data_IF_284456543066
#
_entry.id   IF_284456543066
#
_cell.length_a   1.000
_cell.length_b   1.000
_cell.length_c   1.000
_cell.angle_alpha   90.00
_cell.angle_beta   90.00
_cell.angle_gamma   90.00
#
_symmetry.space_group_name_H-M   'P 1'
#
loop_
_entity.id
_entity.type
_entity.pdbx_description
1 polymer ?
#
# COMPACT_ATOMS: atom_id res chain seq x y z
N UNK A 1 1.44 9.83 -9.68
CA UNK A 1 1.59 11.84 -8.99
C UNK A 1 1.97 11.52 -7.61
N UNK A 2 2.55 11.97 -6.88
CA UNK A 2 2.61 12.25 -5.42
C UNK A 2 2.11 13.37 -5.14
N UNK A 3 1.28 12.99 -4.46
CA UNK A 3 0.37 13.85 -3.49
C UNK A 3 1.05 14.95 -1.87
N UNK A 4 1.16 15.84 -2.12
CA UNK A 4 1.33 16.95 -0.77
C UNK A 4 0.26 17.56 -0.33
N UNK A 5 0.75 17.58 1.33
CA UNK A 5 -0.21 18.33 2.36
C UNK A 5 0.84 19.19 3.02
N UNK A 6 0.75 20.71 3.10
CA UNK A 6 1.26 21.40 3.47
C UNK A 6 0.79 22.35 5.55
N UNK A 7 1.28 22.10 6.36
CA UNK A 7 0.65 22.46 7.74
C UNK A 7 1.95 23.65 7.89
N UNK A 8 1.32 25.10 8.54
CA UNK A 8 2.63 26.15 8.66
C UNK A 8 1.71 26.93 9.39
N UNK A 9 2.00 27.51 10.38
CA UNK A 9 1.22 28.18 11.29
C UNK A 9 1.57 29.93 10.58
N UNK A 10 2.41 30.39 9.73
CA UNK A 10 2.62 31.85 9.58
C UNK A 10 1.90 32.11 7.84
N UNK A 11 0.50 32.30 7.59
CA UNK A 11 -0.30 32.98 6.80
C UNK A 11 0.88 33.32 5.37
N UNK A 12 1.86 33.91 5.88
CA UNK A 12 2.79 34.18 4.67
C UNK A 12 3.50 33.42 4.29
N UNK A 13 4.34 32.66 4.91
CA UNK A 13 5.71 31.53 4.77
C UNK A 13 4.41 30.47 4.15
N UNK A 14 3.21 30.44 4.57
CA UNK A 14 2.33 28.85 4.27
C UNK A 14 1.51 29.32 2.64
N UNK A 15 1.31 30.60 2.52
CA UNK A 15 0.83 31.36 0.67
C UNK A 15 2.07 31.34 0.07
N UNK A 16 3.13 31.71 0.41
CA UNK A 16 4.52 31.73 -0.10
C UNK A 16 4.84 30.43 -0.55
N UNK A 17 5.08 29.54 0.10
CA UNK A 17 5.26 27.49 -0.28
C UNK A 17 4.38 27.39 -1.06
N UNK A 18 2.70 27.64 -0.56
CA UNK A 18 1.75 26.99 -2.17
C UNK A 18 1.86 27.39 -3.38
N UNK A 19 2.47 28.82 -3.07
CA UNK A 19 1.87 29.51 -4.30
C UNK A 19 3.36 29.76 -5.37
N UNK A 20 4.70 29.66 -4.55
CA UNK A 20 6.08 29.86 -5.39
C UNK A 20 6.76 28.64 -5.72
N UNK A 21 6.20 27.74 -5.22
CA UNK A 21 7.09 26.54 -5.59
C UNK A 21 6.01 25.63 -6.62
N UNK A 22 6.57 25.13 -7.59
CA UNK A 22 6.30 24.80 -8.81
C UNK A 22 5.86 23.47 -8.73
N UNK A 23 4.92 23.17 -8.19
CA UNK A 23 4.76 21.63 -7.72
C UNK A 23 4.19 20.68 -8.90
N UNK A 24 3.70 21.35 -9.81
CA UNK A 24 3.16 20.63 -10.92
C UNK A 24 4.48 20.51 -11.75
N UNK A 25 5.49 20.87 -12.08
CA UNK A 25 6.62 20.66 -12.70
C UNK A 25 7.52 19.25 -12.28
N UNK A 26 7.48 19.16 -10.86
CA UNK A 26 8.14 17.76 -10.13
C UNK A 26 6.79 16.93 -9.94
N UNK A 27 5.83 17.00 -10.37
CA UNK A 27 4.88 15.74 -10.43
C UNK A 27 3.95 15.70 -8.97
N UNK A 28 3.94 16.55 -8.71
CA UNK A 28 3.46 17.13 -6.99
C UNK A 28 1.47 17.21 -7.05
N UNK A 29 1.22 16.81 -6.63
CA UNK A 29 -0.23 17.10 -6.56
C UNK A 29 -0.39 17.47 -4.97
N UNK A 30 -0.47 19.20 -5.31
CA UNK A 30 -0.90 19.46 -3.99
C UNK A 30 -2.37 19.54 -3.34
N UNK A 31 -2.57 18.56 -2.51
CA UNK A 31 -3.65 18.91 -1.98
C UNK A 31 -4.26 19.68 -1.20
N UNK A 32 -3.46 20.69 -0.27
CA UNK A 32 -4.26 21.24 0.10
C UNK A 32 -3.11 21.83 1.10
N UNK A 33 -3.41 23.07 2.10
CA UNK A 33 -2.65 23.44 3.71
C UNK A 33 -3.55 23.93 4.55
N UNK A 34 -3.05 23.87 6.14
CA UNK A 34 -3.53 23.94 6.97
C UNK A 34 -2.75 25.11 7.80
N UNK A 35 -3.43 25.81 8.76
CA UNK A 35 -2.67 26.52 9.75
C UNK A 35 -1.93 26.02 11.39
N UNK A 36 -2.53 25.33 11.48
CA UNK A 36 -2.01 24.00 12.60
C UNK A 36 -2.56 22.42 12.50
N UNK A 37 -2.15 21.72 13.13
CA UNK A 37 -2.06 20.57 13.40
C UNK A 37 -3.26 19.83 13.45
N UNK A 38 -4.46 20.86 14.55
CA UNK A 38 -5.87 20.37 14.73
C UNK A 38 -6.73 20.33 13.16
N UNK A 39 -6.33 22.16 12.87
CA UNK A 39 -7.32 22.13 11.29
C UNK A 39 -6.89 20.98 10.27
N UNK A 40 -5.05 20.35 10.29
CA UNK A 40 -4.99 19.40 9.30
C UNK A 40 -4.81 17.95 9.52
N UNK A 41 -5.67 17.56 10.74
CA UNK A 41 -5.40 16.08 10.74
C UNK A 41 -6.55 15.50 10.41
N UNK A 42 -8.01 15.83 10.21
CA UNK A 42 -9.25 15.32 10.14
C UNK A 42 -8.39 15.45 8.34
N UNK A 43 -8.14 16.64 7.66
CA UNK A 43 -8.38 16.90 6.24
C UNK A 43 -6.78 15.38 5.61
N UNK A 44 -6.01 15.32 6.82
CA UNK A 44 -4.26 14.21 6.31
C UNK A 44 -5.30 12.89 6.66
N UNK A 45 -6.47 12.71 7.29
CA UNK A 45 -7.01 11.32 7.25
C UNK A 45 -7.64 10.50 6.42
N UNK A 46 -8.35 11.63 5.44
CA UNK A 46 -9.26 11.63 4.73
C UNK A 46 -8.79 11.60 3.61
N UNK A 47 -7.87 12.58 3.42
CA UNK A 47 -7.32 12.79 1.75
C UNK A 47 -5.88 11.84 1.99
N UNK A 48 -4.96 11.24 2.57
CA UNK A 48 -4.01 10.77 2.82
C UNK A 48 -2.99 10.74 2.31
N UNK A 49 -2.33 12.06 2.31
CA UNK A 49 -1.43 12.66 1.17
C UNK A 49 -0.20 11.35 1.34
N UNK A 50 1.01 11.48 0.13
CA UNK A 50 2.01 10.67 -0.15
C UNK A 50 3.29 11.38 1.02
N UNK A 51 3.12 12.57 1.03
CA UNK A 51 4.27 13.08 1.89
C UNK A 51 3.22 14.58 2.60
N UNK A 52 3.72 15.02 3.90
CA UNK A 52 3.18 15.52 4.56
C UNK A 52 4.40 16.76 5.20
N UNK A 53 4.08 18.37 4.67
CA UNK A 53 5.25 18.71 4.58
C UNK A 53 4.58 19.88 5.99
N UNK A 54 5.38 19.93 7.06
CA UNK A 54 4.65 20.62 8.38
C UNK A 54 5.74 21.72 9.45
N UNK A 55 5.47 22.69 9.56
CA UNK A 55 6.16 23.18 10.68
C UNK A 55 6.19 22.57 12.13
N UNK A 56 7.23 22.54 13.14
CA UNK A 56 6.92 22.43 14.47
C UNK A 56 6.30 23.09 15.29
N UNK A 57 6.53 24.76 15.37
CA UNK A 57 5.90 25.31 16.10
C UNK A 57 4.52 25.49 15.31
N UNK A 58 3.44 25.24 16.14
CA UNK A 58 2.11 25.81 15.80
C UNK A 58 1.39 25.83 16.85
N UNK A 59 0.29 26.81 17.18
CA UNK A 59 -0.76 26.47 18.31
C UNK A 59 -1.93 25.75 17.82
N UNK A 60 -2.17 25.17 19.19
CA UNK A 60 -2.58 24.11 19.36
C UNK A 60 -2.28 22.33 19.63
N UNK A 61 -2.13 22.54 18.22
CA UNK A 61 -1.34 21.36 17.58
C UNK A 61 0.04 21.48 17.21
N UNK A 62 0.84 20.76 18.16
CA UNK A 62 2.33 21.21 17.32
C UNK A 62 2.38 20.15 16.35
N UNK A 63 3.67 20.43 15.37
CA UNK A 63 4.03 19.23 14.22
C UNK A 63 4.53 17.98 14.67
N UNK A 64 5.31 18.13 15.94
CA UNK A 64 5.90 16.75 16.30
C UNK A 64 4.66 15.96 16.90
N UNK A 65 3.24 16.62 17.37
CA UNK A 65 2.26 15.83 17.95
C UNK A 65 1.32 15.00 16.47
N UNK A 66 1.22 16.04 15.64
CA UNK A 66 0.89 15.91 14.48
C UNK A 66 1.52 14.68 13.85
N UNK A 67 2.70 14.61 13.72
CA UNK A 67 3.76 13.84 12.91
C UNK A 67 3.31 12.37 13.96
N UNK A 68 3.37 12.24 14.90
CA UNK A 68 3.18 11.32 15.60
C UNK A 68 1.80 10.58 15.96
N UNK A 69 0.93 11.13 15.13
CA UNK A 69 -0.72 10.79 15.14
C UNK A 69 -0.33 10.45 13.59
N UNK A 70 -0.04 11.08 12.72
CA UNK A 70 -0.01 10.46 10.99
C UNK A 70 0.91 9.70 11.13
N UNK A 71 1.81 9.03 11.76
CA UNK A 71 2.80 8.00 11.70
C UNK A 71 2.33 6.68 11.78
N UNK A 72 1.08 7.05 12.94
CA UNK A 72 0.52 5.90 13.38
C UNK A 72 -1.09 5.52 12.23
N UNK A 73 -1.44 6.17 12.40
CA UNK A 73 -2.14 6.12 11.11
C UNK A 73 -2.47 6.49 9.74
N UNK A 74 -1.19 6.72 9.24
CA UNK A 74 -1.01 6.63 8.24
C UNK A 74 0.25 6.46 7.89
N UNK A 75 0.88 4.90 8.13
CA UNK A 75 2.45 4.87 7.97
C UNK A 75 3.02 4.68 6.95
N UNK A 76 2.57 5.01 5.72
CA UNK A 76 3.20 5.22 4.30
C UNK A 76 3.60 6.81 4.35
N UNK A 77 2.91 7.81 4.96
CA UNK A 77 2.86 9.07 4.48
C UNK A 77 4.85 9.33 4.69
N UNK A 78 5.25 10.29 3.95
CA UNK A 78 6.43 10.83 4.36
C UNK A 78 5.89 12.12 4.77
N UNK A 79 6.84 12.39 5.91
CA UNK A 79 6.80 13.36 6.94
C UNK A 79 8.11 14.76 6.44
N UNK A 80 7.81 15.56 6.27
CA UNK A 80 9.41 16.36 5.85
C UNK A 80 9.06 17.25 7.37
N UNK A 81 9.69 18.19 7.95
CA UNK A 81 9.79 19.00 8.86
C UNK A 81 10.40 20.21 8.40
N UNK A 82 9.68 21.39 8.93
CA UNK A 82 10.22 22.85 8.59
C UNK A 82 10.39 23.50 10.03
N UNK A 83 11.16 23.68 10.54
CA UNK A 83 11.90 24.18 11.87
C UNK A 83 12.80 25.40 11.47
N UNK A 84 12.49 26.22 12.68
CA UNK A 84 13.14 27.88 13.04
C UNK A 84 14.65 27.40 13.72
N UNK A 85 15.52 28.46 13.84
CA UNK A 85 16.94 28.30 14.37
C UNK A 85 16.60 27.92 15.65
N UNK A 86 17.98 26.91 16.35
CA UNK A 86 17.94 26.63 17.58
C UNK A 86 17.00 25.64 17.95
N UNK A 87 16.50 24.65 17.23
CA UNK A 87 15.78 23.68 17.70
C UNK A 87 16.35 22.33 17.99
N UNK A 88 17.48 21.96 18.47
CA UNK A 88 18.13 20.80 18.67
C UNK A 88 17.71 19.95 19.11
N UNK A 89 16.79 20.00 20.20
CA UNK A 89 15.80 18.78 21.06
C UNK A 89 15.02 18.41 20.25
N UNK A 90 14.03 19.66 19.53
CA UNK A 90 13.11 19.22 18.38
C UNK A 90 13.62 18.37 17.27
N UNK A 91 14.71 18.45 16.87
CA UNK A 91 15.50 17.47 15.57
C UNK A 91 15.85 16.02 16.14
N UNK A 92 15.81 15.96 17.35
CA UNK A 92 16.43 15.15 17.80
C UNK A 92 15.08 13.69 17.96
N UNK A 93 13.93 14.59 18.79
CA UNK A 93 12.50 13.82 18.71
C UNK A 93 11.87 13.50 17.38
N UNK A 94 12.17 14.12 16.47
CA UNK A 94 12.01 14.04 15.11
C UNK A 94 12.32 12.92 14.43
N UNK A 95 13.79 12.95 14.88
CA UNK A 95 14.32 11.59 14.22
C UNK A 95 14.00 10.03 14.99
N UNK A 96 13.78 10.48 16.45
CA UNK A 96 12.94 9.19 17.42
C UNK A 96 11.78 9.34 16.65
N UNK A 97 10.69 9.77 15.95
CA UNK A 97 9.41 9.67 15.32
C UNK A 97 9.40 8.96 13.64
N UNK A 98 10.62 8.99 13.34
CA UNK A 98 10.98 8.43 12.09
C UNK A 98 10.54 9.00 10.78
N UNK A 99 10.33 11.01 11.28
CA UNK A 99 10.35 11.40 10.15
C UNK A 99 11.65 11.77 8.96
N UNK A 100 11.10 11.47 7.98
CA UNK A 100 11.90 11.36 6.83
C UNK A 100 13.39 12.41 6.48
N UNK A 101 12.76 13.84 6.36
CA UNK A 101 13.45 14.91 6.60
C UNK A 101 13.31 15.91 6.88
N UNK A 102 14.25 16.72 7.51
CA UNK A 102 14.16 17.90 8.74
C UNK A 102 14.93 19.54 7.80
N UNK A 103 14.02 20.37 7.82
CA UNK A 103 14.18 21.52 7.16
C UNK A 103 14.58 22.76 8.16
N UNK A 104 15.67 23.85 7.89
CA UNK A 104 16.06 25.09 8.66
C UNK A 104 14.92 25.90 8.36
N UNK A 105 14.31 26.88 8.30
CA UNK A 105 14.12 28.18 7.95
C UNK A 105 15.18 28.89 8.11
N UNK A 106 15.21 30.09 7.24
CA UNK A 106 14.28 30.17 6.43
C UNK A 106 15.00 29.34 5.23
N UNK A 107 13.72 28.68 4.78
CA UNK A 107 13.56 27.70 3.41
C UNK A 107 13.29 28.63 2.20
N UNK A 108 14.30 27.98 1.25
CA UNK A 108 14.21 28.28 0.03
C UNK A 108 12.96 27.38 -0.85
N UNK A 109 11.98 27.44 -2.13
CA UNK A 109 11.64 26.87 -2.79
C UNK A 109 12.50 25.48 -3.00
N UNK A 110 13.74 25.28 -3.66
CA UNK A 110 14.74 24.82 -3.75
C UNK A 110 15.28 23.50 -2.59
N UNK A 111 15.01 24.46 -1.26
CA UNK A 111 15.39 23.34 -0.62
C UNK A 111 13.96 22.43 -0.01
N UNK A 112 13.38 23.12 -0.18
CA UNK A 112 11.67 22.53 -0.44
C UNK A 112 11.17 21.23 -1.39
N UNK A 113 12.06 21.02 -2.70
CA UNK A 113 12.05 20.64 -3.80
C UNK A 113 12.86 19.13 -3.79
N UNK A 114 14.14 19.86 -2.98
CA UNK A 114 14.84 18.96 -2.98
C UNK A 114 14.52 17.47 -2.22
N UNK A 115 13.84 17.87 -0.66
CA UNK A 115 13.68 17.19 0.45
C UNK A 115 12.53 16.44 -0.21
N UNK A 116 11.48 17.24 -1.23
CA UNK A 116 10.03 16.46 -1.48
C UNK A 116 10.72 15.32 -2.75
N UNK A 117 11.22 15.61 -3.48
CA UNK A 117 12.11 15.16 -4.43
C UNK A 117 12.09 13.93 -3.91
N UNK A 118 13.56 14.03 -2.77
CA UNK A 118 14.11 12.58 -2.05
C UNK A 118 13.31 11.59 -1.76
N UNK A 119 11.91 12.35 -0.98
CA UNK A 119 10.84 11.19 -0.68
C UNK A 119 10.03 10.98 -1.43
N UNK A 120 9.95 11.71 -2.79
CA UNK A 120 9.02 11.19 -3.65
C UNK A 120 10.18 9.69 -4.00
N UNK A 121 11.59 9.98 -4.43
CA UNK A 121 12.22 8.89 -5.18
C UNK A 121 11.84 7.52 -4.22
N UNK A 122 11.62 7.75 -2.76
CA UNK A 122 11.61 6.46 -1.71
C UNK A 122 10.39 5.77 -1.92
N UNK A 123 9.51 6.34 -2.41
CA UNK A 123 7.82 6.51 -2.34
C UNK A 123 7.83 5.44 -3.45
N UNK A 124 8.33 5.81 -4.65
CA UNK A 124 8.03 5.37 -5.83
C UNK A 124 9.00 4.02 -5.68
N UNK A 125 10.02 4.01 -5.33
CA UNK A 125 10.92 2.85 -5.13
C UNK A 125 10.47 1.65 -4.40
N UNK A 126 9.84 2.32 -2.97
CA UNK A 126 8.87 1.30 -1.99
C UNK A 126 7.72 0.63 -2.88
N UNK A 127 6.99 1.17 -3.51
CA UNK A 127 6.22 1.05 -4.33
C UNK A 127 6.53 -0.08 -5.73
N UNK A 128 7.41 0.00 -6.07
CA UNK A 128 8.30 -0.90 -6.62
C UNK A 128 8.40 -1.71 -6.60
N UNK A 129 9.21 -2.13 -5.62
CA UNK A 129 9.76 -3.32 -4.45
C UNK A 129 7.78 -3.92 -4.19
N UNK A 130 6.88 -3.58 -3.87
CA UNK A 130 6.16 -3.81 -3.26
C UNK A 130 5.41 -4.45 -4.46
N UNK A 131 4.85 -4.22 -5.45
CA UNK A 131 4.41 -4.87 -6.89
C UNK A 131 5.46 -6.05 -7.17
N UNK A 132 6.33 -5.76 -7.17
CA UNK A 132 7.91 -6.96 -7.37
C UNK A 132 7.68 -8.32 -6.77
N UNK A 133 8.04 -7.47 -5.30
CA UNK A 133 7.15 -8.53 -4.33
C UNK A 133 6.22 -9.62 -4.48
N UNK A 134 4.83 -8.31 -5.39
CA UNK A 134 3.76 -9.52 -5.01
C UNK A 134 3.40 -9.93 -5.91
N UNK A 135 3.98 -9.99 -7.70
CA UNK A 135 4.27 -10.14 -8.59
C UNK A 135 5.22 -11.89 -8.90
N UNK A 136 6.04 -11.50 -7.76
CA UNK A 136 6.78 -12.79 -7.69
C UNK A 136 6.45 -13.77 -6.85
N UNK A 137 5.48 -13.54 -5.59
CA UNK A 137 4.69 -14.21 -4.94
C UNK A 137 3.38 -14.89 -5.79
N UNK A 138 3.11 -14.54 -6.95
CA UNK A 138 1.86 -14.87 -6.99
C UNK A 138 2.32 -16.20 -8.13
N UNK A 139 3.15 -15.62 -9.26
CA UNK A 139 4.41 -16.57 -10.06
C UNK A 139 5.02 -17.70 -9.26
N UNK A 140 5.30 -17.72 -8.06
CA UNK A 140 5.51 -18.83 -7.10
C UNK A 140 4.26 -19.91 -6.61
N UNK A 141 3.21 -19.34 -6.73
CA UNK A 141 1.52 -19.85 -5.94
C UNK A 141 1.34 -20.60 -7.24
N UNK A 142 1.15 -20.02 -8.56
CA UNK A 142 0.92 -20.32 -10.16
C UNK A 142 1.84 -22.04 -10.32
N UNK A 143 2.94 -21.62 -10.00
CA UNK A 143 4.15 -22.64 -10.43
C UNK A 143 4.04 -23.95 -9.64
N UNK A 144 3.34 -23.85 -8.43
CA UNK A 144 3.16 -24.56 -6.97
C UNK A 144 2.12 -25.34 -7.60
N UNK A 145 1.11 -24.88 -7.85
CA UNK A 145 -0.20 -25.29 -8.11
C UNK A 145 -0.30 -25.90 -9.80
N UNK A 146 0.65 -25.77 -10.27
CA UNK A 146 0.84 -26.64 -12.00
C UNK A 146 1.69 -27.34 -11.91
N UNK A 147 2.67 -27.65 -11.04
CA UNK A 147 3.32 -28.68 -10.29
C UNK A 147 2.17 -29.85 -9.82
N UNK A 148 2.06 -29.31 -8.95
CA UNK A 148 0.61 -30.29 -8.55
C UNK A 148 -0.14 -30.72 -9.63
N UNK A 149 -0.59 -30.06 -10.13
CA UNK A 149 -2.18 -30.38 -11.28
C UNK A 149 -1.31 -31.14 -12.43
N UNK A 150 -0.04 -31.23 -12.89
CA UNK A 150 1.09 -31.66 -13.62
C UNK A 150 1.41 -33.17 -13.08
N UNK A 151 1.34 -33.41 -11.58
CA UNK A 151 1.45 -34.77 -11.22
C UNK A 151 3.26 -35.06 -11.24
N UNK A 152 3.70 -33.48 -10.99
CA UNK A 152 5.30 -33.64 -11.15
C UNK A 152 5.86 -34.06 -9.76
N UNK A 153 6.03 -35.18 -9.30
CA UNK A 153 6.03 -35.42 -7.64
C UNK A 153 7.00 -35.03 -7.10
N UNK A 154 6.50 -34.02 -6.29
CA UNK A 154 7.62 -33.54 -4.90
C UNK A 154 6.98 -34.39 -3.72
N UNK A 155 7.90 -35.11 -3.41
CA UNK A 155 7.47 -36.02 -2.22
C UNK A 155 6.64 -34.84 -0.69
N UNK A 156 5.55 -35.78 -0.17
CA UNK A 156 4.82 -35.50 0.76
C UNK A 156 5.03 -33.61 1.59
N UNK A 157 5.80 -33.98 2.23
CA UNK A 157 7.01 -33.74 2.98
C UNK A 157 7.03 -32.31 2.45
N UNK A 158 7.86 -32.10 1.00
CA UNK A 158 8.60 -30.98 0.51
C UNK A 158 7.26 -30.35 0.07
N UNK A 159 5.67 -30.72 -0.38
CA UNK A 159 4.68 -30.46 -1.28
C UNK A 159 4.16 -29.23 0.20
N UNK A 160 3.99 -30.34 1.37
CA UNK A 160 3.28 -29.06 2.67
C UNK A 160 4.20 -28.03 3.43
N UNK A 161 5.84 -28.32 3.23
CA UNK A 161 6.58 -27.20 3.55
C UNK A 161 6.45 -26.10 2.58
N UNK A 162 6.66 -26.30 1.24
CA UNK A 162 5.96 -25.55 0.21
C UNK A 162 5.39 -24.42 -0.15
N UNK A 163 3.67 -25.10 -0.05
CA UNK A 163 2.55 -24.89 0.47
C UNK A 163 2.57 -23.86 1.94
N UNK A 164 3.39 -24.16 3.06
CA UNK A 164 2.97 -23.72 4.14
C UNK A 164 4.24 -22.12 3.66
N UNK A 165 4.86 -22.01 3.07
CA UNK A 165 5.97 -21.31 2.48
C UNK A 165 5.37 -19.84 1.75
N UNK A 166 3.71 -20.61 0.67
CA UNK A 166 3.13 -19.94 -0.09
C UNK A 166 1.90 -18.97 0.73
N UNK A 167 1.91 -19.33 2.22
CA UNK A 167 0.74 -18.88 2.66
C UNK A 167 -0.51 -19.93 2.23
N UNK A 168 -0.28 -21.23 1.85
CA UNK A 168 -1.04 -22.04 1.38
C UNK A 168 -1.64 -23.50 2.50
N UNK A 169 -2.45 -23.51 3.23
CA UNK A 169 -2.81 -24.72 3.70
C UNK A 169 -3.57 -25.74 3.19
N UNK A 170 -2.96 -26.58 2.97
CA UNK A 170 -3.32 -28.33 2.24
C UNK A 170 -3.77 -29.11 3.49
N UNK A 171 -3.93 -28.93 4.67
CA UNK A 171 -4.80 -29.76 5.62
C UNK A 171 -6.34 -29.75 5.73
N UNK A 172 -6.59 -30.61 4.24
CA UNK A 172 -8.00 -31.21 4.03
C UNK A 172 -7.74 -32.51 3.86
N UNK A 173 -9.02 -32.97 4.24
CA UNK A 173 -9.84 -34.34 4.10
C UNK A 173 -10.16 -34.47 2.67
N UNK A 174 -10.48 -33.30 1.67
CA UNK A 174 -11.10 -33.79 0.46
C UNK A 174 -10.33 -32.48 -0.02
N UNK A 175 -10.65 -32.70 -1.32
CA UNK A 175 -10.26 -31.81 -2.58
C UNK A 175 -10.75 -31.30 -3.87
N UNK A 176 -10.94 -30.06 -4.49
CA UNK A 176 -11.97 -30.20 -5.65
C UNK A 176 -11.63 -28.98 -6.26
N UNK A 177 -10.72 -29.00 -7.88
CA UNK A 177 -10.21 -28.52 -8.87
C UNK A 177 -11.36 -27.86 -9.36
N UNK A 178 -11.47 -26.30 -9.43
CA UNK A 178 -12.69 -26.47 -10.38
C UNK A 178 -12.19 -25.13 -11.69
N UNK A 179 -12.15 -25.63 -13.00
CA UNK A 179 -12.14 -24.41 -13.80
C UNK A 179 -12.84 -23.60 -14.29
N UNK A 180 -12.94 -22.48 -14.24
CA UNK A 180 -13.85 -21.55 -14.36
C UNK A 180 -13.74 -20.74 -16.36
N UNK A 181 -14.41 -20.71 -16.77
CA UNK A 181 -14.18 -19.84 -18.03
C UNK A 181 -14.93 -18.45 -18.26
N UNK A 182 -14.18 -17.30 -18.09
CA UNK A 182 -14.59 -15.80 -18.20
C UNK A 182 -15.47 -15.93 -19.62
N UNK A 183 -17.10 -15.22 -19.41
CA UNK A 183 -17.16 -15.07 -20.92
C UNK A 183 -17.48 -13.24 -20.95
N UNK A 184 -16.73 -13.14 -22.32
CA UNK A 184 -17.27 -11.19 -22.24
C UNK A 184 -15.82 -10.96 -22.37
N UNK A 185 -15.52 -9.15 -22.54
CA UNK A 185 -14.73 -8.55 -22.57
C UNK A 185 -14.35 -7.94 -21.53
N UNK A 186 -12.92 -8.25 -20.77
CA UNK A 186 -12.45 -7.77 -19.88
C UNK A 186 -11.46 -7.03 -19.57
N UNK A 187 -11.80 -5.52 -19.17
CA UNK A 187 -11.11 -4.55 -19.82
C UNK A 187 -9.96 -4.44 -18.95
N UNK A 188 -9.63 -4.76 -17.46
CA UNK A 188 -8.46 -5.04 -16.92
C UNK A 188 -8.27 -6.12 -16.14
N UNK A 189 -7.75 -7.10 -16.78
CA UNK A 189 -7.22 -8.22 -16.14
C UNK A 189 -6.68 -8.44 -15.39
N UNK A 190 -5.25 -7.91 -14.59
CA UNK A 190 -4.81 -7.52 -13.50
C UNK A 190 -5.69 -7.03 -12.04
N UNK A 191 -6.60 -6.45 -12.67
CA UNK A 191 -7.81 -6.23 -10.95
C UNK A 191 -8.67 -7.48 -10.90
N UNK A 192 -8.64 -8.18 -12.22
CA UNK A 192 -9.43 -9.22 -12.26
C UNK A 192 -8.97 -10.39 -11.39
N UNK A 193 -7.51 -10.80 -12.20
CA UNK A 193 -6.43 -11.65 -11.37
C UNK A 193 -5.93 -11.44 -10.08
N UNK A 194 -6.31 -10.48 -9.34
CA UNK A 194 -6.32 -9.74 -7.66
C UNK A 194 -7.11 -10.44 -7.28
N UNK A 195 -8.67 -9.91 -7.83
CA UNK A 195 -9.62 -10.18 -7.01
C UNK A 195 -9.60 -11.98 -7.15
N UNK A 196 -9.47 -12.61 -8.17
CA UNK A 196 -9.78 -14.42 -8.29
C UNK A 196 -8.90 -14.93 -7.15
N UNK A 197 -7.08 -14.09 -7.14
CA UNK A 197 -6.51 -14.55 -6.00
C UNK A 197 -7.05 -14.45 -4.61
N UNK A 198 -7.72 -13.13 -4.60
CA UNK A 198 -8.00 -13.05 -3.18
C UNK A 198 -9.60 -13.86 -2.73
N UNK A 199 -9.63 -15.17 -3.29
CA UNK A 199 -10.68 -15.56 -2.98
C UNK A 199 -11.09 -16.39 -1.83
N UNK A 200 -12.06 -15.87 -0.84
CA UNK A 200 -12.84 -16.09 0.47
C UNK A 200 -12.18 -17.48 1.08
N UNK A 201 -12.57 -18.44 -0.30
CA UNK A 201 -12.45 -20.14 0.33
C UNK A 201 -12.30 -21.38 -0.22
N UNK A 202 -11.03 -20.49 -1.78
CA UNK A 202 -10.50 -20.94 -2.55
C UNK A 202 -8.95 -20.63 -2.88
N UNK A 203 -8.23 -21.42 -3.16
CA UNK A 203 -6.69 -21.00 -3.51
C UNK A 203 -6.95 -20.44 -5.14
N UNK A 204 -6.95 -19.25 -5.81
CA UNK A 204 -6.93 -18.97 -7.20
C UNK A 204 -5.34 -20.24 -7.10
N UNK A 205 -5.10 -20.64 -8.65
CA UNK A 205 -4.19 -21.68 -8.92
C UNK A 205 -3.46 -21.11 -10.06
N UNK A 206 -4.55 -20.31 -10.95
CA UNK A 206 -3.94 -19.65 -12.48
C UNK A 206 -5.11 -19.26 -12.74
N UNK A 207 -4.48 -17.82 -13.89
CA UNK A 207 -5.28 -17.47 -14.59
C UNK A 207 -4.39 -17.08 -15.74
N UNK A 208 -4.93 -17.28 -16.94
CA UNK A 208 -4.32 -17.29 -18.24
C UNK A 208 -5.30 -15.84 -19.30
N UNK A 209 -6.17 -15.27 -18.65
CA UNK A 209 -6.66 -14.05 -19.14
C UNK A 209 -7.93 -14.24 -19.90
N UNK A 210 -8.61 -15.32 -19.55
CA UNK A 210 -9.80 -16.28 -20.27
C UNK A 210 -10.24 -17.37 -18.81
N UNK A 211 -9.23 -18.01 -18.39
CA UNK A 211 -9.47 -19.29 -18.23
C UNK A 211 -9.09 -18.71 -16.40
N UNK A 212 -9.72 -19.44 -15.30
CA UNK A 212 -9.33 -19.27 -13.89
C UNK A 212 -9.26 -20.60 -13.58
N UNK A 213 -8.39 -20.76 -12.69
CA UNK A 213 -8.05 -22.58 -11.85
C UNK A 213 -8.55 -21.85 -10.65
N UNK A 214 -8.96 -23.11 -9.57
CA UNK A 214 -9.07 -22.55 -8.49
C UNK A 214 -8.79 -23.94 -7.61
N UNK A 215 -8.26 -24.33 -6.73
CA UNK A 215 -8.50 -25.28 -5.50
C UNK A 215 -9.59 -24.96 -4.49
N UNK A 216 -10.44 -25.88 -4.05
CA UNK A 216 -11.31 -26.08 -3.32
C UNK A 216 -11.22 -27.01 -2.05
N UNK A 217 -10.92 -26.61 -0.45
CA UNK A 217 -10.97 -27.38 0.16
C UNK A 217 -12.24 -27.70 1.14
N UNK A 218 -12.56 -28.82 1.90
CA UNK A 218 -13.08 -29.21 2.78
C UNK A 218 -12.36 -30.26 3.40
N UNK A 219 -12.99 -30.18 4.58
CA UNK A 219 -12.72 -31.52 6.46
C UNK A 219 -12.73 -32.81 5.66
N UNK A 220 -14.23 -32.92 4.71
CA UNK A 220 -14.44 -34.19 4.07
C UNK A 220 -15.07 -34.32 2.64
N UNK A 221 -15.62 -34.83 2.29
CA UNK A 221 -16.26 -35.05 1.02
C UNK A 221 -17.76 -34.71 0.85
N UNK A 222 -18.20 -34.54 1.73
CA UNK A 222 -19.27 -33.98 2.19
C UNK A 222 -19.65 -32.63 2.83
N UNK A 223 -18.54 -31.55 2.93
CA UNK A 223 -18.39 -30.24 2.78
C UNK A 223 -18.12 -29.11 1.85
N UNK A 224 -17.54 -30.32 0.25
CA UNK A 224 -17.50 -29.93 -0.97
C UNK A 224 -18.48 -29.20 -1.51
N UNK A 225 -19.50 -30.23 -1.57
CA UNK A 225 -21.31 -29.41 -2.34
C UNK A 225 -21.46 -27.87 -1.42
N UNK A 226 -21.63 -27.95 -0.77
CA UNK A 226 -22.06 -26.33 0.07
C UNK A 226 -21.24 -25.73 -0.18
N UNK A 227 -19.75 -25.37 -0.19
CA UNK A 227 -18.47 -24.50 -0.29
C UNK A 227 -18.61 -24.35 -1.86
N UNK A 228 -18.22 -25.81 -2.75
CA UNK A 228 -19.55 -24.99 -3.90
C UNK A 228 -20.14 -24.15 -4.57
N UNK A 229 -21.15 -24.30 -4.00
CA UNK A 229 -22.63 -23.59 -4.36
C UNK A 229 -22.00 -22.17 -3.45
N UNK A 230 -21.44 -22.11 -2.85
CA UNK A 230 -20.55 -20.41 -1.96
C UNK A 230 -19.65 -20.09 -3.08
N UNK A 231 -19.14 -20.71 -3.20
CA UNK A 231 -17.50 -19.71 -4.09
C UNK A 231 -18.56 -19.67 -5.95
N UNK A 232 -19.74 -20.58 -6.35
CA UNK A 232 -20.33 -20.14 -7.14
C UNK A 232 -20.68 -18.72 -7.22
N UNK A 233 -21.35 -18.64 -6.51
CA UNK A 233 -22.57 -17.26 -6.07
C UNK A 233 -21.22 -16.25 -5.69
N UNK A 234 -20.20 -16.42 -5.45
CA UNK A 234 -19.20 -15.74 -5.02
C UNK A 234 -18.85 -15.73 -6.62
N UNK A 235 -18.23 -16.27 -7.36
CA UNK A 235 -17.99 -15.93 -8.46
C UNK A 235 -19.21 -15.45 -9.40
N UNK A 236 -20.48 -15.30 -9.64
CA UNK A 236 -21.32 -14.60 -9.98
C UNK A 236 -21.11 -13.54 -9.35
N UNK A 237 -20.88 -12.49 -8.35
CA UNK A 237 -20.90 -12.18 -8.02
C UNK A 237 -19.47 -10.54 -8.61
N UNK A 238 -18.88 -11.21 -9.32
CA UNK A 238 -17.22 -10.60 -9.58
C UNK A 238 -17.83 -9.30 -10.94
#
# INVERSE_FOLDING_TARGET
MISLFLVEDERIARESIRDNVPWQEHDILFLGDAPDGEVALPQLLEKRPDILLTAIKMPFMDGLELARIVRKELPDTRIIILSGHNEFEYARKAITLGVNDYLLKPVSSRDILEAVDRSKAQILECRARRIERQSYSITQRELFFSNLYSGILMGPAQMLQRAAQLGISLAAGAYQIILTELDGVIPDREALRDKLYAAPMAYGSGFDGERATFLLLAEDAAGLPPKLREFSAWLDAL
#
